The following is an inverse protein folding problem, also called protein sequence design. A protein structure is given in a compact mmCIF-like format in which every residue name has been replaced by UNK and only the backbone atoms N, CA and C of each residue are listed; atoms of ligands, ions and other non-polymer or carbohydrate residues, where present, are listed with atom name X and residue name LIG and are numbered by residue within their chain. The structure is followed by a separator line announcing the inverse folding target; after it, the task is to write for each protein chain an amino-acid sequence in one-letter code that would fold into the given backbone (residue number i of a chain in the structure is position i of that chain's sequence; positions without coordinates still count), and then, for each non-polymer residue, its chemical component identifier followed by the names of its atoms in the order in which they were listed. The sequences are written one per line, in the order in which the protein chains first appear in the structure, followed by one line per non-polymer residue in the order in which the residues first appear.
data_IF_493099001145
#
_entry.id   IF_493099001145
#
_cell.length_a   1.000
_cell.length_b   1.000
_cell.length_c   1.000
_cell.angle_alpha   90.00
_cell.angle_beta   90.00
_cell.angle_gamma   90.00
#
_symmetry.space_group_name_H-M   'P 1'
#
loop_
_entity.id
_entity.type
_entity.pdbx_description
1 polymer ?
#
# COMPACT_ATOMS: atom_id res chain seq x y z
N UNK A 1 59.97 4.32 -70.17
CA UNK A 1 61.90 4.58 -69.46
C UNK A 1 61.98 4.77 -68.21
N UNK A 2 62.74 3.42 -67.33
CA UNK A 2 63.63 4.16 -65.96
C UNK A 2 63.01 3.58 -65.30
N UNK A 3 63.80 2.41 -65.11
CA UNK A 3 63.79 1.69 -63.54
C UNK A 3 64.57 2.22 -63.04
N UNK A 4 64.59 1.80 -61.62
CA UNK A 4 65.09 2.17 -60.30
C UNK A 4 65.18 1.36 -59.02
N UNK A 5 65.04 0.37 -58.98
CA UNK A 5 65.52 -0.08 -57.93
C UNK A 5 64.93 -0.24 -56.19
N UNK A 6 64.72 -1.44 -56.18
CA UNK A 6 65.12 -2.01 -54.40
C UNK A 6 65.64 -1.58 -53.13
N UNK A 7 65.88 -1.02 -51.70
CA UNK A 7 66.32 -1.20 -51.02
C UNK A 7 65.38 -1.58 -50.20
N UNK A 8 65.68 -2.72 -49.31
CA UNK A 8 65.38 -3.36 -47.96
C UNK A 8 65.82 -3.04 -46.85
N UNK A 9 65.32 -2.21 -45.90
CA UNK A 9 66.16 -1.91 -44.62
C UNK A 9 64.80 -3.00 -43.04
N UNK A 10 65.61 -3.91 -42.41
CA UNK A 10 65.37 -4.28 -41.82
C UNK A 10 65.03 -3.42 -40.78
N UNK A 11 63.59 -2.90 -39.93
CA UNK A 11 63.77 -2.46 -38.65
C UNK A 11 63.43 -3.18 -37.58
N UNK A 12 64.18 -3.49 -36.35
CA UNK A 12 63.81 -4.03 -35.38
C UNK A 12 62.52 -3.13 -34.61
N UNK A 13 61.08 -3.45 -35.01
CA UNK A 13 59.88 -3.06 -33.85
C UNK A 13 59.91 -3.55 -32.23
N UNK A 14 60.79 -3.12 -31.28
CA UNK A 14 59.95 -3.98 -29.51
C UNK A 14 58.68 -3.12 -29.25
N UNK A 15 58.12 -4.22 -29.31
CA UNK A 15 56.89 -4.27 -29.00
C UNK A 15 56.52 -3.94 -27.22
N UNK A 16 56.43 -3.49 -27.03
CA UNK A 16 56.48 -2.74 -25.83
C UNK A 16 54.48 -2.92 -25.14
N UNK A 17 54.46 -4.10 -24.36
CA UNK A 17 53.47 -4.59 -23.83
C UNK A 17 52.55 -3.92 -23.07
N UNK A 18 51.61 -2.74 -23.06
CA UNK A 18 50.86 -1.84 -21.95
C UNK A 18 49.88 -3.52 -21.27
N UNK A 19 50.41 -3.39 -20.30
CA UNK A 19 48.92 -4.56 -19.18
C UNK A 19 47.92 -3.55 -19.09
N UNK A 20 46.83 -2.98 -19.96
CA UNK A 20 45.49 -2.28 -19.17
C UNK A 20 45.41 -3.43 -18.13
N UNK A 21 45.32 -3.10 -16.86
CA UNK A 21 44.59 -3.64 -15.55
C UNK A 21 43.43 -2.95 -16.01
N UNK A 22 42.16 -4.01 -16.83
CA UNK A 22 41.49 -3.90 -16.29
C UNK A 22 40.41 -3.56 -14.72
N UNK A 23 40.29 -2.23 -14.11
CA UNK A 23 39.49 -2.54 -13.08
C UNK A 23 38.25 -3.54 -13.29
N UNK A 24 37.90 -4.50 -13.31
CA UNK A 24 36.87 -5.24 -13.29
C UNK A 24 35.43 -4.45 -12.45
N UNK A 25 34.69 -3.90 -13.03
CA UNK A 25 33.36 -3.30 -11.99
C UNK A 25 32.57 -4.47 -12.09
N UNK A 26 32.00 -5.06 -11.27
CA UNK A 26 31.29 -6.28 -10.95
C UNK A 26 30.25 -5.86 -11.49
N UNK A 27 29.74 -6.08 -12.79
CA UNK A 27 27.95 -6.13 -13.14
C UNK A 27 27.41 -7.35 -13.14
N UNK A 28 27.37 -7.66 -12.19
CA UNK A 28 26.69 -9.05 -11.30
C UNK A 28 25.50 -9.82 -12.69
N UNK A 29 25.68 -10.28 -13.65
CA UNK A 29 25.00 -10.72 -14.77
C UNK A 29 23.37 -11.24 -13.57
N UNK A 30 22.53 -10.86 -13.60
CA UNK A 30 21.22 -11.22 -13.31
C UNK A 30 20.96 -13.05 -13.26
N UNK A 31 21.28 -13.64 -12.47
CA UNK A 31 20.52 -15.08 -12.65
C UNK A 31 19.32 -15.40 -13.33
N UNK A 32 19.89 -16.27 -14.28
CA UNK A 32 18.94 -16.87 -14.82
C UNK A 32 17.93 -17.74 -13.90
N UNK A 33 16.85 -16.89 -14.38
CA UNK A 33 15.65 -18.19 -13.51
C UNK A 33 15.62 -19.17 -13.87
N UNK A 34 15.77 -20.15 -12.39
CA UNK A 34 15.49 -22.00 -12.57
C UNK A 34 14.08 -22.20 -13.08
N UNK A 35 13.78 -23.12 -13.84
CA UNK A 35 12.42 -23.36 -14.99
C UNK A 35 12.36 -24.61 -14.09
N UNK A 36 13.58 -25.79 -13.61
CA UNK A 36 13.05 -26.78 -13.05
C UNK A 36 12.10 -26.86 -11.63
N UNK A 37 12.62 -26.18 -10.60
CA UNK A 37 12.54 -26.11 -9.33
C UNK A 37 10.80 -26.11 -9.00
N UNK A 38 9.87 -25.24 -10.46
CA UNK A 38 8.49 -25.24 -10.28
C UNK A 38 7.66 -26.50 -9.68
N UNK A 39 7.67 -28.02 -10.13
CA UNK A 39 7.66 -28.84 -10.55
C UNK A 39 7.89 -29.27 -8.92
N UNK A 40 8.91 -29.68 -8.40
CA UNK A 40 9.29 -29.25 -7.20
C UNK A 40 8.33 -29.12 -5.55
N UNK A 41 8.17 -27.32 -6.35
CA UNK A 41 7.78 -26.61 -5.52
C UNK A 41 6.02 -26.81 -5.37
N UNK A 42 5.45 -27.10 -6.40
CA UNK A 42 4.18 -27.54 -6.60
C UNK A 42 3.86 -28.72 -5.39
N UNK A 43 4.49 -29.70 -5.77
CA UNK A 43 4.54 -30.88 -4.83
C UNK A 43 4.55 -31.15 -3.25
N UNK A 44 5.70 -29.70 -3.21
CA UNK A 44 5.70 -29.48 -1.66
C UNK A 44 4.29 -29.07 -1.52
N UNK A 45 3.90 -28.34 -1.96
CA UNK A 45 2.52 -27.35 -1.71
C UNK A 45 1.26 -28.71 -1.75
N UNK A 46 1.10 -29.40 -2.55
CA UNK A 46 -0.05 -30.77 -2.81
C UNK A 46 0.41 -31.51 -1.43
N UNK A 47 1.84 -31.81 -1.24
CA UNK A 47 2.04 -32.99 -0.15
C UNK A 47 1.99 -32.76 1.53
N UNK A 48 2.18 -31.13 1.37
CA UNK A 48 1.84 -30.16 2.62
C UNK A 48 1.29 -31.20 3.79
N UNK A 49 1.26 -31.16 5.02
CA UNK A 49 0.88 -31.40 6.07
C UNK A 49 1.30 -30.56 7.29
N UNK A 50 0.03 -30.26 8.06
CA UNK A 50 -0.32 -29.21 9.45
C UNK A 50 1.29 -29.35 9.62
N UNK A 51 1.93 -28.71 10.25
CA UNK A 51 3.06 -28.27 10.86
C UNK A 51 4.53 -28.07 9.95
N UNK A 52 4.28 -28.65 8.83
CA UNK A 52 5.57 -28.71 7.54
C UNK A 52 6.05 -27.36 7.73
N UNK A 53 7.28 -27.19 7.11
CA UNK A 53 8.11 -26.08 6.63
C UNK A 53 8.26 -26.07 5.44
N UNK A 54 8.45 -25.68 3.98
CA UNK A 54 8.81 -25.80 3.10
C UNK A 54 9.63 -24.55 2.80
N UNK A 55 11.10 -25.24 2.90
CA UNK A 55 11.84 -23.98 2.48
C UNK A 55 12.16 -23.95 1.45
N UNK A 56 12.42 -23.02 0.91
CA UNK A 56 12.19 -22.58 -0.65
C UNK A 56 14.20 -22.21 -0.39
N UNK A 57 15.26 -22.17 -1.30
CA UNK A 57 16.73 -22.37 -1.23
C UNK A 57 16.74 -21.09 -1.69
N UNK A 58 18.12 -20.35 -1.73
CA UNK A 58 18.37 -18.94 -2.35
C UNK A 58 18.39 -19.59 -3.87
N UNK A 59 17.78 -18.95 -4.76
CA UNK A 59 17.67 -18.62 -6.10
C UNK A 59 16.67 -17.45 -6.39
N UNK A 60 16.86 -17.41 -7.83
CA UNK A 60 15.35 -17.27 -8.52
C UNK A 60 14.82 -18.12 -9.85
N UNK A 61 13.52 -18.27 -9.18
CA UNK A 61 12.93 -19.71 -9.77
C UNK A 61 11.63 -18.91 -10.66
N UNK A 62 11.44 -19.63 -11.55
CA UNK A 62 10.57 -18.93 -12.95
C UNK A 62 9.00 -19.66 -12.67
N UNK A 63 8.30 -19.26 -12.69
CA UNK A 63 7.02 -20.20 -12.18
C UNK A 63 5.97 -19.34 -13.28
N UNK A 64 5.29 -20.33 -13.89
CA UNK A 64 4.57 -20.30 -14.98
C UNK A 64 2.71 -20.12 -15.10
N UNK A 65 2.85 -20.56 -13.46
CA UNK A 65 1.25 -20.82 -13.23
C UNK A 65 0.72 -20.39 -11.58
N UNK A 66 -0.43 -20.29 -11.20
CA UNK A 66 -0.43 -19.99 -10.02
C UNK A 66 0.41 -20.99 -9.04
N UNK A 67 0.32 -20.31 -7.80
CA UNK A 67 0.30 -21.63 -6.99
C UNK A 67 -0.18 -21.55 -6.15
N UNK A 68 -0.91 -22.69 -5.26
CA UNK A 68 -2.21 -23.35 -4.14
C UNK A 68 -1.20 -23.79 -3.17
N UNK A 69 -2.02 -23.23 -1.51
CA UNK A 69 -2.28 -24.12 -0.44
C UNK A 69 -3.12 -24.01 0.39
N UNK A 70 -3.87 -25.04 0.56
CA UNK A 70 -4.99 -25.29 1.18
C UNK A 70 -4.65 -26.25 2.59
N UNK A 71 -4.06 -26.09 3.48
CA UNK A 71 -3.11 -27.01 4.61
C UNK A 71 -2.63 -25.94 5.51
N UNK A 72 -3.71 -26.01 6.62
CA UNK A 72 -3.89 -25.16 7.89
C UNK A 72 -2.46 -25.93 8.80
N UNK A 73 -1.81 -24.82 9.61
CA UNK A 73 -0.52 -24.86 10.10
C UNK A 73 0.73 -25.35 8.83
N UNK A 74 1.07 -24.69 8.01
CA UNK A 74 1.92 -24.48 7.21
C UNK A 74 2.98 -23.10 7.04
N UNK A 75 4.48 -23.38 7.14
CA UNK A 75 4.84 -22.37 7.06
C UNK A 75 5.66 -22.34 5.62
N UNK A 76 5.97 -21.57 4.83
CA UNK A 76 6.75 -21.48 3.98
C UNK A 76 7.41 -20.13 3.96
N UNK A 77 8.98 -20.82 3.89
CA UNK A 77 10.04 -19.46 4.45
C UNK A 77 10.99 -19.96 3.08
N UNK A 78 11.56 -18.46 2.18
CA UNK A 78 12.86 -18.81 1.59
C UNK A 78 13.84 -18.22 2.84
N UNK A 79 14.90 -17.97 2.11
CA UNK A 79 16.25 -17.28 2.69
C UNK A 79 16.42 -16.04 2.76
N UNK A 80 15.72 -14.98 2.75
CA UNK A 80 15.47 -13.30 2.35
C UNK A 80 14.80 -13.14 1.33
N UNK A 81 14.18 -11.92 1.11
CA UNK A 81 13.70 -11.75 0.21
C UNK A 81 14.04 -11.30 -1.33
N UNK A 82 15.82 -10.37 -1.14
CA UNK A 82 16.63 -10.70 -2.01
C UNK A 82 17.21 -11.84 -2.23
N UNK A 83 16.81 -13.18 -1.58
CA UNK A 83 17.59 -13.97 -1.92
C UNK A 83 17.17 -15.32 -2.47
N UNK A 84 15.23 -15.82 -2.04
CA UNK A 84 14.35 -16.52 -2.63
C UNK A 84 13.56 -15.53 -3.85
N UNK A 85 13.72 -16.07 -4.98
CA UNK A 85 12.43 -14.89 -5.75
C UNK A 85 12.03 -16.16 -6.30
N UNK A 86 10.41 -16.04 -6.34
CA UNK A 86 9.65 -16.25 -7.50
C UNK A 86 9.16 -15.31 -8.39
N UNK A 87 9.65 -15.49 -9.33
CA UNK A 87 9.38 -14.62 -10.64
C UNK A 87 8.08 -15.44 -11.81
N UNK A 88 7.08 -14.50 -11.72
CA UNK A 88 5.66 -15.23 -12.17
C UNK A 88 5.65 -14.47 -13.54
N UNK A 89 6.88 -13.94 -13.95
CA UNK A 89 6.97 -13.16 -15.47
C UNK A 89 6.18 -13.95 -16.44
N UNK A 90 6.47 -15.37 -16.31
CA UNK A 90 6.39 -16.03 -17.73
C UNK A 90 5.04 -16.89 -17.31
N UNK A 91 3.69 -16.11 -16.04
CA UNK A 91 2.66 -17.18 -16.21
C UNK A 91 1.79 -17.07 -16.87
N UNK A 92 1.15 -18.45 -17.30
CA UNK A 92 0.34 -18.20 -18.19
C UNK A 92 -0.87 -18.91 -17.99
N UNK A 93 -0.98 -19.42 -16.71
CA UNK A 93 -2.45 -20.12 -15.92
C UNK A 93 -2.18 -19.46 -14.37
N UNK A 94 -3.43 -19.72 -13.98
CA UNK A 94 -4.09 -19.27 -12.97
C UNK A 94 -4.17 -17.42 -12.54
N UNK A 95 -4.74 -16.86 -11.60
CA UNK A 95 -4.87 -15.88 -11.16
C UNK A 95 -4.09 -14.79 -10.36
N UNK A 96 -3.53 -15.49 -9.20
CA UNK A 96 -2.54 -15.26 -8.22
C UNK A 96 -1.24 -15.76 -8.58
N UNK A 97 -0.22 -15.41 -8.19
CA UNK A 97 1.16 -16.05 -7.68
C UNK A 97 0.85 -16.88 -6.70
N UNK A 98 0.52 -16.53 -5.71
CA UNK A 98 0.32 -17.62 -4.69
C UNK A 98 -0.81 -17.25 -3.91
N UNK A 99 -2.12 -18.36 -4.02
CA UNK A 99 -3.25 -18.68 -3.40
C UNK A 99 -3.05 -18.92 -2.16
N UNK A 100 -3.74 -18.77 -0.66
CA UNK A 100 -3.87 -19.74 0.23
C UNK A 100 -5.12 -19.89 0.82
N UNK A 101 -5.60 -21.14 0.84
CA UNK A 101 -7.09 -21.32 1.95
C UNK A 101 -6.82 -21.61 3.34
N UNK A 102 -5.92 -20.99 4.05
CA UNK A 102 -5.45 -22.29 5.14
C UNK A 102 -5.64 -20.69 6.53
N UNK A 103 -5.40 -21.55 7.62
CA UNK A 103 -5.40 -20.98 9.00
C UNK A 103 -3.90 -21.76 9.53
N UNK A 104 -3.43 -20.13 10.37
CA UNK A 104 -2.29 -20.93 11.12
C UNK A 104 -1.09 -20.79 10.51
N UNK A 105 -1.27 -19.71 8.89
CA UNK A 105 -0.03 -19.81 7.97
C UNK A 105 0.78 -18.96 8.06
N UNK A 106 2.14 -19.16 7.91
CA UNK A 106 3.35 -17.84 7.93
C UNK A 106 4.13 -17.96 6.48
N UNK A 107 4.40 -17.02 6.31
CA UNK A 107 5.14 -16.59 5.49
C UNK A 107 6.10 -15.61 5.21
N UNK A 108 7.51 -16.05 4.75
CA UNK A 108 8.72 -15.56 5.76
C UNK A 108 9.78 -15.56 4.88
N UNK A 109 10.83 -14.31 4.64
CA UNK A 109 12.10 -14.54 3.77
C UNK A 109 11.67 -14.57 2.19
N UNK A 110 10.87 -14.43 1.70
CA UNK A 110 10.89 -14.43 0.25
C UNK A 110 10.45 -13.23 -0.95
N UNK A 111 10.62 -13.26 -2.12
CA UNK A 111 9.90 -11.88 -3.06
C UNK A 111 8.79 -13.04 -3.97
N UNK A 112 7.97 -12.65 -4.19
CA UNK A 112 7.11 -12.98 -5.45
C UNK A 112 6.66 -11.61 -6.49
N UNK A 113 7.58 -11.94 -7.40
CA UNK A 113 7.44 -10.67 -8.72
C UNK A 113 6.52 -11.30 -9.44
N UNK A 114 6.68 -10.44 -10.34
CA UNK A 114 5.87 -10.14 -11.73
C UNK A 114 4.09 -11.18 -11.28
N UNK A 115 3.45 -11.22 -10.69
CA UNK A 115 2.49 -11.92 -10.59
C UNK A 115 1.29 -11.16 -11.83
N UNK A 116 0.84 -12.17 -12.32
CA UNK A 116 -0.47 -11.68 -13.45
C UNK A 116 -2.15 -11.49 -12.84
N UNK A 117 -1.84 -11.61 -11.39
CA UNK A 117 -3.16 -10.94 -10.54
C UNK A 117 -2.48 -10.64 -9.65
N UNK A 118 -3.31 -11.11 -8.33
CA UNK A 118 -2.76 -10.65 -6.94
C UNK A 118 -1.60 -11.62 -6.86
N UNK A 119 -0.41 -10.95 -6.21
CA UNK A 119 0.84 -11.61 -5.76
C UNK A 119 0.72 -12.94 -4.27
N UNK A 120 -0.01 -12.35 -3.69
CA UNK A 120 -0.05 -13.13 -2.08
C UNK A 120 -1.63 -13.03 -2.10
N UNK A 121 -2.05 -14.34 -1.94
CA UNK A 121 -3.67 -13.60 -1.77
C UNK A 121 -3.78 -14.94 -0.42
N UNK A 122 -4.21 -14.22 0.77
CA UNK A 122 -4.88 -15.11 1.51
C UNK A 122 -6.30 -15.04 1.70
N UNK A 123 -6.81 -16.12 1.32
CA UNK A 123 -8.96 -15.90 1.30
C UNK A 123 -9.37 -16.94 2.35
N UNK A 124 -9.41 -16.05 3.41
CA UNK A 124 -10.30 -16.76 4.56
C UNK A 124 -9.12 -17.15 5.64
N UNK A 125 -9.64 -17.76 6.31
CA UNK A 125 -7.74 -18.44 7.50
C UNK A 125 -7.92 -17.23 9.47
N UNK A 126 -7.42 -18.15 10.45
CA UNK A 126 -6.97 -17.11 10.92
C UNK A 126 -5.45 -17.49 11.20
N UNK A 127 -5.16 -16.77 12.13
CA UNK A 127 -3.66 -16.07 12.57
C UNK A 127 -2.58 -16.55 11.06
N UNK A 128 -2.64 -15.32 10.70
CA UNK A 128 -1.97 -15.00 9.36
C UNK A 128 -0.54 -14.76 9.62
N UNK A 129 0.63 -15.12 9.16
CA UNK A 129 1.69 -14.00 9.41
C UNK A 129 2.65 -13.74 8.04
N UNK A 130 2.46 -12.65 7.94
CA UNK A 130 3.37 -12.48 6.39
C UNK A 130 4.66 -11.41 6.63
N UNK A 131 5.93 -11.87 6.85
CA UNK A 131 6.85 -10.95 7.39
C UNK A 131 8.32 -11.21 6.45
N UNK A 132 8.76 -9.86 6.23
CA UNK A 132 10.08 -9.86 5.45
C UNK A 132 9.82 -10.38 4.21
N UNK A 133 8.22 -10.50 3.19
CA UNK A 133 8.41 -10.61 2.23
C UNK A 133 7.88 -9.57 1.21
N UNK A 134 8.39 -9.58 -0.48
CA UNK A 134 8.97 -9.04 -0.93
C UNK A 134 7.72 -9.39 -2.15
N UNK A 135 6.98 -7.93 -2.69
CA UNK A 135 5.75 -8.66 -3.57
C UNK A 135 6.31 -7.38 -4.53
N UNK A 136 6.46 -7.31 -5.76
CA UNK A 136 6.94 -6.45 -6.98
C UNK A 136 6.32 -6.64 -8.53
N UNK A 137 5.93 -5.49 -9.03
CA UNK A 137 6.14 -5.59 -10.59
C UNK A 137 7.38 -4.72 -11.35
N UNK A 138 8.32 -5.75 -11.46
CA UNK A 138 9.52 -5.21 -11.50
C UNK A 138 9.65 -4.00 -12.99
N UNK A 139 7.94 -4.07 -13.87
CA UNK A 139 8.10 -3.06 -15.11
C UNK A 139 7.77 -1.73 -14.30
N UNK A 140 7.63 -1.55 -13.06
CA UNK A 140 7.27 -0.14 -12.78
C UNK A 140 5.64 0.33 -12.60
N UNK A 141 4.91 1.68 -12.30
CA UNK A 141 3.68 1.44 -12.00
C UNK A 141 2.90 0.98 -13.32
N UNK A 142 2.06 0.08 -13.53
CA UNK A 142 1.11 0.17 -14.92
C UNK A 142 -0.39 -0.16 -14.21
N UNK A 143 -0.92 0.16 -15.26
CA UNK A 143 -2.38 -0.51 -15.22
C UNK A 143 -2.64 -2.05 -15.52
N UNK A 144 -2.02 -2.22 -15.30
CA UNK A 144 -1.97 -3.88 -16.45
C UNK A 144 -1.32 -5.03 -15.13
N UNK A 145 -0.33 -4.16 -14.05
CA UNK A 145 0.04 -5.19 -12.70
C UNK A 145 -0.89 -5.57 -12.77
N UNK A 146 -1.03 -6.80 -11.25
CA UNK A 146 -1.77 -7.28 -10.68
C UNK A 146 -2.23 -5.99 -9.39
N UNK A 147 -3.91 -6.76 -8.98
CA UNK A 147 -4.46 -5.53 -8.44
C UNK A 147 -3.52 -4.99 -7.04
N UNK A 148 -3.76 -6.36 -6.14
CA UNK A 148 -2.96 -6.79 -4.90
C UNK A 148 -1.27 -7.37 -4.74
N UNK A 149 -0.68 -6.86 -3.95
CA UNK A 149 0.51 -7.06 -3.77
C UNK A 149 0.37 -8.07 -2.24
N UNK A 150 0.49 -8.09 -1.14
CA UNK A 150 0.64 -8.41 -0.09
C UNK A 150 -1.91 -8.61 0.81
N UNK A 151 -2.68 -9.78 -0.34
CA UNK A 151 -3.71 -9.64 0.20
C UNK A 151 -4.48 -10.74 1.18
N UNK A 152 -4.26 -10.44 2.54
CA UNK A 152 -5.10 -11.10 3.40
C UNK A 152 -6.80 -10.40 3.06
N UNK A 153 -7.33 -11.70 2.69
CA UNK A 153 -8.97 -11.18 2.74
C UNK A 153 -9.66 -11.89 3.86
N UNK A 154 -11.08 -11.82 4.27
CA UNK A 154 -11.81 -12.34 5.34
C UNK A 154 -11.24 -13.12 6.18
N UNK A 155 -10.17 -12.71 6.59
CA UNK A 155 -9.36 -13.38 7.57
C UNK A 155 -9.44 -12.74 9.31
N UNK A 156 -8.58 -13.27 10.30
CA UNK A 156 -8.87 -13.07 11.74
C UNK A 156 -7.15 -13.16 12.31
N UNK A 157 -6.62 -12.32 12.88
CA UNK A 157 -5.44 -12.50 14.08
C UNK A 157 -4.56 -11.77 12.98
N UNK A 158 -4.14 -10.96 11.93
CA UNK A 158 -3.48 -10.96 10.93
C UNK A 158 -1.97 -10.14 11.39
N UNK A 159 -1.32 -10.34 11.05
CA UNK A 159 0.20 -9.77 10.81
C UNK A 159 0.87 -9.75 9.59
N UNK A 160 1.68 -8.49 9.16
CA UNK A 160 1.86 -7.90 8.42
C UNK A 160 3.32 -7.13 8.79
N UNK A 161 4.12 -7.63 8.57
CA UNK A 161 5.32 -7.03 8.96
C UNK A 161 6.64 -7.14 8.05
N UNK A 162 7.34 -6.02 8.13
CA UNK A 162 9.04 -6.19 7.91
C UNK A 162 9.14 -6.34 5.93
N UNK A 163 7.61 -6.09 5.41
CA UNK A 163 7.94 -6.74 4.26
C UNK A 163 7.69 -5.36 3.36
N UNK A 164 7.72 -5.72 2.02
CA UNK A 164 7.99 -4.33 0.87
C UNK A 164 6.68 -4.87 -0.17
N UNK A 165 6.02 -3.99 -0.67
CA UNK A 165 5.11 -3.73 -1.96
C UNK A 165 5.23 -2.90 -2.77
N UNK A 166 5.78 -3.12 -3.63
CA UNK A 166 5.81 -2.03 -4.97
C UNK A 166 5.27 -2.41 -6.36
N UNK A 167 4.52 -1.46 -7.19
CA UNK A 167 4.21 -1.31 -8.21
C UNK A 167 2.30 -2.05 -8.18
N UNK A 168 1.71 -2.40 -7.53
CA UNK A 168 0.42 -3.24 -7.77
C UNK A 168 -0.45 -2.07 -7.97
N UNK A 169 -1.46 -2.19 -8.75
CA UNK A 169 -2.25 -1.53 -9.92
C UNK A 169 -3.31 -0.95 -9.01
N UNK A 170 -3.64 -1.66 -7.88
CA UNK A 170 -4.42 -1.18 -6.92
C UNK A 170 -4.03 -0.53 -5.47
N UNK A 171 -3.57 -2.16 -4.37
CA UNK A 171 -3.36 -1.36 -3.46
C UNK A 171 -1.76 -2.65 -3.16
N UNK A 172 -0.89 -1.97 -2.71
CA UNK A 172 0.82 -2.71 -2.47
C UNK A 172 0.17 -3.57 -1.37
N UNK A 173 -0.24 -3.34 0.28
CA UNK A 173 -0.94 -4.02 1.26
C UNK A 173 -2.19 -3.92 1.26
N UNK A 174 -2.71 -4.67 0.87
CA UNK A 174 -4.65 -4.57 1.36
C UNK A 174 -4.86 -5.66 1.72
N UNK A 175 -5.29 -4.95 3.46
CA UNK A 175 -6.38 -6.12 4.00
C UNK A 175 -7.70 -5.65 4.27
N UNK A 176 -8.67 -6.75 3.60
CA UNK A 176 -10.31 -6.17 3.56
C UNK A 176 -10.91 -7.47 3.97
N UNK A 177 -12.23 -7.16 4.84
CA UNK A 177 -13.26 -7.79 5.68
C UNK A 177 -12.93 -8.70 6.51
N UNK A 178 -11.84 -8.49 7.45
CA UNK A 178 -10.90 -9.26 8.51
C UNK A 178 -11.32 -8.29 9.76
N UNK A 179 -10.54 -9.29 11.02
CA UNK A 179 -10.49 -8.71 11.74
C UNK A 179 -9.43 -9.33 12.61
N UNK A 180 -8.80 -7.80 14.03
CA UNK A 180 -7.30 -7.80 14.88
C UNK A 180 -6.07 -7.97 13.91
N UNK A 181 -5.84 -6.84 13.35
CA UNK A 181 -4.96 -6.61 12.07
C UNK A 181 -3.84 -6.00 12.72
N UNK A 182 -2.47 -5.93 12.36
CA UNK A 182 -1.00 -5.45 12.95
C UNK A 182 -0.92 -5.54 11.43
N UNK A 183 -0.40 -4.57 11.18
CA UNK A 183 0.64 -3.82 9.75
C UNK A 183 1.66 -2.95 9.99
N UNK A 184 2.67 -3.26 10.62
CA UNK A 184 3.95 -2.39 11.06
C UNK A 184 5.05 -2.91 10.19
N UNK A 185 6.23 -1.92 10.29
CA UNK A 185 7.56 -1.96 9.88
C UNK A 185 7.87 -2.23 8.09
N UNK A 186 6.51 -2.06 7.35
CA UNK A 186 6.81 -2.32 6.07
C UNK A 186 6.56 -0.93 5.44
N UNK A 187 7.28 -1.30 4.09
CA UNK A 187 7.66 -0.29 3.01
C UNK A 187 6.25 -0.36 1.94
N UNK A 188 5.61 0.77 1.24
CA UNK A 188 4.83 0.57 0.10
C UNK A 188 4.65 1.88 -0.74
N UNK A 189 5.58 1.40 -2.17
CA UNK A 189 5.99 2.68 -2.77
C UNK A 189 5.62 2.07 -4.41
N UNK A 190 5.15 3.01 -4.92
CA UNK A 190 4.81 3.06 -6.45
C UNK A 190 3.75 2.25 -6.57
N UNK A 191 2.56 2.34 -5.63
CA UNK A 191 0.77 1.42 -5.70
C UNK A 191 -0.05 2.83 -6.12
N UNK A 192 -0.54 2.00 -6.37
CA UNK A 192 -2.08 3.24 -6.61
C UNK A 192 -2.39 3.47 -4.54
N UNK A 193 -2.84 2.36 -4.29
CA UNK A 193 -2.76 2.77 -2.52
C UNK A 193 -1.52 1.66 -1.98
N UNK A 194 -0.73 2.86 -1.15
CA UNK A 194 0.23 2.37 -0.14
C UNK A 194 -0.01 1.09 0.40
N UNK A 195 -0.59 1.59 1.65
CA UNK A 195 -1.54 0.23 2.05
C UNK A 195 -3.16 0.74 2.62
N UNK A 196 -3.78 -0.40 2.22
CA UNK A 196 -5.29 0.03 2.29
C UNK A 196 -5.83 -1.04 3.02
N UNK A 197 -7.14 -0.90 3.91
CA UNK A 197 -7.10 -1.30 5.12
C UNK A 197 -9.11 -1.20 4.95
N UNK A 198 -9.60 -2.50 4.17
CA UNK A 198 -11.17 -2.38 3.58
C UNK A 198 -12.19 -2.75 4.60
N UNK A 199 -13.25 -2.26 5.09
CA UNK A 199 -14.15 -2.84 5.53
C UNK A 199 -13.55 -3.90 6.80
N UNK A 200 -12.43 -3.41 7.58
CA UNK A 200 -11.88 -4.20 8.95
C UNK A 200 -12.22 -3.83 10.10
N UNK A 201 -12.11 -4.56 11.05
CA UNK A 201 -12.54 -4.02 12.07
C UNK A 201 -11.37 -4.51 13.29
N UNK A 202 -10.40 -3.60 13.98
CA UNK A 202 -9.46 -3.11 15.01
C UNK A 202 -8.07 -3.51 13.86
N UNK A 203 -8.06 -2.96 13.70
CA UNK A 203 -6.81 -2.65 12.86
C UNK A 203 -5.82 -1.66 13.49
N UNK A 204 -4.24 -2.30 13.45
CA UNK A 204 -3.28 -0.91 13.64
C UNK A 204 -2.79 -0.86 12.75
N UNK A 205 -1.75 0.13 12.10
CA UNK A 205 -1.34 0.58 11.17
C UNK A 205 -0.62 1.19 11.85
N UNK A 206 1.20 1.10 11.83
CA UNK A 206 2.26 1.84 12.22
C UNK A 206 3.16 1.46 11.98
N UNK A 207 4.52 2.47 12.43
CA UNK A 207 5.60 2.56 11.62
C UNK A 207 5.87 1.87 10.17
N UNK A 208 4.88 2.20 9.39
CA UNK A 208 5.34 1.77 8.57
C UNK A 208 5.72 3.22 7.08
N UNK A 209 6.50 3.00 6.46
CA UNK A 209 6.55 3.83 5.19
C UNK A 209 5.68 4.02 3.70
N UNK A 210 4.76 4.92 3.65
CA UNK A 210 4.42 4.65 2.27
C UNK A 210 4.56 6.13 1.89
N UNK A 211 5.33 5.92 1.02
CA UNK A 211 5.86 7.13 -0.63
C UNK A 211 5.51 6.19 -1.83
N UNK A 212 6.04 8.00 -2.79
CA UNK A 212 5.70 7.90 -3.76
C UNK A 212 4.16 6.51 -4.60
N UNK A 213 3.27 6.43 -4.12
CA UNK A 213 2.51 6.24 -3.89
C UNK A 213 1.62 6.91 -4.68
N UNK A 214 0.16 6.67 -5.68
CA UNK A 214 -1.26 7.86 -5.66
C UNK A 214 -1.72 8.15 -4.02
N UNK A 215 -2.21 7.22 -3.13
CA UNK A 215 -2.37 7.50 -2.08
C UNK A 215 -1.84 6.50 -1.20
N UNK A 216 -1.40 6.97 -0.15
CA UNK A 216 -0.47 6.53 0.66
C UNK A 216 -1.18 5.11 1.70
N UNK A 217 -1.73 5.83 2.72
CA UNK A 217 -2.85 4.88 3.57
C UNK A 217 -4.13 5.23 3.18
N UNK A 218 -4.98 4.40 2.85
CA UNK A 218 -6.56 4.17 2.94
C UNK A 218 -7.34 3.61 3.90
N UNK A 219 -8.32 4.10 4.51
CA UNK A 219 -9.17 3.52 5.18
C UNK A 219 -10.76 3.53 4.82
N UNK A 220 -10.91 2.35 3.99
CA UNK A 220 -12.36 2.54 3.56
C UNK A 220 -13.46 1.77 4.02
N UNK A 221 -14.65 1.83 3.21
CA UNK A 221 -15.80 0.93 3.68
C UNK A 221 -16.55 0.75 3.06
N UNK A 222 -16.83 0.16 2.27
CA UNK A 222 -17.00 0.07 0.82
C UNK A 222 -18.90 -1.00 1.40
N UNK A 223 -19.39 -0.36 0.15
CA UNK A 223 -21.34 -1.51 0.14
C UNK A 223 -20.86 -2.68 -0.35
N UNK A 224 -21.69 -3.94 0.08
CA UNK A 224 -21.99 -5.26 -0.11
C UNK A 224 -20.65 -5.69 0.09
N UNK A 225 -20.23 -5.18 1.35
CA UNK A 225 -19.49 -6.51 1.44
C UNK A 225 -19.74 -7.13 2.71
N UNK A 226 -19.08 -8.31 2.92
CA UNK A 226 -19.78 -9.27 4.03
C UNK A 226 -19.64 -8.61 5.97
N UNK A 227 -18.81 -7.41 6.06
CA UNK A 227 -18.53 -6.90 7.39
C UNK A 227 -18.61 -4.98 7.34
N UNK A 228 -18.82 -4.29 8.20
CA UNK A 228 -18.65 -3.13 7.97
C UNK A 228 -17.51 -3.26 8.81
N UNK A 229 -16.13 -1.88 8.49
CA UNK A 229 -15.36 -1.69 8.73
C UNK A 229 -15.15 -0.61 10.26
N UNK A 230 -14.79 -0.52 11.05
CA UNK A 230 -14.53 0.64 11.92
C UNK A 230 -13.44 -0.25 13.21
N UNK A 231 -12.58 0.85 14.10
CA UNK A 231 -11.49 0.76 14.75
C UNK A 231 -9.86 0.51 14.45
N UNK A 232 -9.85 1.45 13.57
CA UNK A 232 -8.66 1.59 12.70
C UNK A 232 -7.93 2.48 13.54
N UNK A 233 -6.49 1.96 13.83
CA UNK A 233 -5.45 3.40 14.52
C UNK A 233 -4.31 3.30 13.29
N UNK A 234 -4.24 4.21 13.10
CA UNK A 234 -3.05 4.84 12.24
C UNK A 234 -2.06 5.94 13.11
N UNK A 235 -0.81 5.00 12.84
CA UNK A 235 0.05 6.06 14.15
C UNK A 235 1.73 5.45 14.04
N UNK A 236 2.47 6.75 14.21
CA UNK A 236 3.95 5.97 13.99
C UNK A 236 4.39 6.17 12.28
N UNK A 237 3.34 6.35 11.52
CA UNK A 237 3.69 5.73 9.87
C UNK A 237 4.33 7.13 9.37
N UNK A 238 5.43 6.98 8.47
CA UNK A 238 5.23 8.14 7.74
C UNK A 238 4.82 7.64 6.09
N UNK A 239 3.75 8.72 5.62
CA UNK A 239 2.78 9.10 4.92
C UNK A 239 3.54 10.26 3.69
N UNK A 240 4.34 10.30 2.85
CA UNK A 240 5.20 11.09 2.76
C UNK A 240 5.26 11.08 1.24
N UNK A 241 5.34 12.42 0.26
CA UNK A 241 5.33 12.24 -1.08
C UNK A 241 4.53 11.23 -2.02
N UNK A 242 2.98 10.38 -1.86
CA UNK A 242 2.44 10.14 -2.46
C UNK A 242 1.97 10.80 -3.69
N UNK A 243 2.74 11.35 -4.66
CA UNK A 243 2.53 11.88 -5.78
C UNK A 243 2.60 11.50 -7.15
N UNK A 244 2.09 9.70 -7.37
CA UNK A 244 2.32 9.20 -8.29
C UNK A 244 1.16 9.26 -9.20
N UNK A 245 0.79 9.73 -10.18
CA UNK A 245 -0.16 9.71 -10.85
C UNK A 245 -1.31 8.12 -11.24
N UNK A 246 -2.14 8.47 -10.61
CA UNK A 246 -3.35 7.67 -10.73
C UNK A 246 -3.29 6.43 -12.08
N UNK A 247 -2.67 5.13 -11.86
CA UNK A 247 -2.72 4.24 -13.21
C UNK A 247 -3.81 2.68 -12.45
N UNK A 248 -4.78 3.34 -11.63
CA UNK A 248 -5.44 2.28 -11.37
C UNK A 248 -6.39 2.10 -12.15
N UNK A 249 -6.85 0.35 -12.30
CA UNK A 249 -8.19 0.36 -13.56
C UNK A 249 -9.49 0.95 -13.24
N UNK A 250 -9.66 1.41 -14.12
CA UNK A 250 -10.91 2.40 -14.35
C UNK A 250 -11.73 1.50 -13.86
N UNK A 251 -12.79 2.09 -13.20
CA UNK A 251 -14.26 1.49 -12.80
C UNK A 251 -14.09 0.66 -11.06
N UNK A 252 -12.32 0.92 -10.78
CA UNK A 252 -12.39 0.26 -9.18
C UNK A 252 -12.37 1.49 -8.39
N UNK A 253 -12.62 1.36 -7.15
CA UNK A 253 -12.50 2.63 -5.84
C UNK A 253 -11.12 2.96 -6.04
N UNK A 254 -10.16 2.70 -5.93
CA UNK A 254 -8.58 3.30 -6.22
C UNK A 254 -8.31 3.99 -7.62
N UNK A 255 -9.60 3.62 -8.09
CA UNK A 255 -8.91 4.47 -9.42
C UNK A 255 -10.07 6.16 -9.26
N UNK A 256 -10.85 6.25 -7.98
CA UNK A 256 -10.85 7.76 -7.98
C UNK A 256 -10.25 8.96 -7.30
N UNK A 257 -9.30 7.61 -6.25
CA UNK A 257 -8.42 8.17 -4.99
C UNK A 257 -7.34 9.21 -5.68
N UNK A 258 -7.51 10.93 -5.45
CA UNK A 258 -6.97 11.36 -5.85
C UNK A 258 -5.08 11.55 -5.70
N UNK A 259 -4.68 11.52 -6.75
CA UNK A 259 -3.06 11.57 -6.81
C UNK A 259 -2.19 12.21 -5.97
N UNK A 260 -1.49 12.42 -4.98
CA UNK A 260 -1.17 13.26 -3.77
C UNK A 260 -1.93 13.94 -2.64
N UNK A 261 -2.06 12.40 -2.13
CA UNK A 261 -3.14 12.08 -0.62
C UNK A 261 -1.68 11.41 0.19
N UNK A 262 -1.84 12.19 1.65
CA UNK A 262 -1.50 10.96 2.68
C UNK A 262 -2.24 10.01 3.52
N UNK A 263 -3.39 10.80 3.46
CA UNK A 263 -4.37 9.07 4.30
C UNK A 263 -5.54 9.66 3.64
N UNK A 264 -6.38 8.83 3.43
CA UNK A 264 -7.69 8.80 3.42
C UNK A 264 -8.57 8.01 4.25
N UNK A 265 -9.46 8.59 5.10
CA UNK A 265 -10.74 7.85 5.37
C UNK A 265 -11.91 8.20 4.45
N UNK A 266 -12.95 7.10 3.71
CA UNK A 266 -13.53 6.97 3.03
C UNK A 266 -15.10 6.15 3.98
N UNK A 267 -16.17 6.46 4.45
CA UNK A 267 -17.17 5.92 5.00
C UNK A 267 -16.25 5.39 6.02
N UNK A 268 -15.78 5.42 6.52
CA UNK A 268 -15.16 4.11 7.85
C UNK A 268 -15.49 5.17 9.17
N UNK A 269 -15.66 4.34 10.29
CA UNK A 269 -16.33 4.59 11.36
C UNK A 269 -14.98 4.06 12.65
N UNK A 270 -14.75 5.03 13.71
CA UNK A 270 -13.81 5.19 15.02
C UNK A 270 -12.37 4.93 14.26
N UNK A 271 -11.85 6.05 13.64
CA UNK A 271 -10.81 5.85 13.01
C UNK A 271 -9.83 6.72 13.59
N UNK A 272 -8.45 6.69 14.21
CA UNK A 272 -8.08 7.65 15.04
C UNK A 272 -6.36 7.35 14.67
N UNK A 273 -6.05 8.79 13.69
CA UNK A 273 -4.52 8.77 13.18
C UNK A 273 -3.69 9.80 13.94
N UNK A 274 -2.55 9.35 14.24
CA UNK A 274 -2.11 9.92 15.19
C UNK A 274 -0.44 10.21 15.42
N UNK A 275 0.42 10.73 16.07
CA UNK A 275 1.86 10.23 15.69
C UNK A 275 2.54 9.97 14.50
N UNK A 276 1.88 10.62 13.28
CA UNK A 276 2.05 10.22 12.39
C UNK A 276 2.99 11.66 11.60
N UNK A 277 4.13 11.31 10.77
CA UNK A 277 4.77 12.09 9.65
C UNK A 277 3.64 12.24 8.66
N UNK A 278 3.28 13.15 7.97
CA UNK A 278 2.58 12.98 6.92
C UNK A 278 2.93 14.38 5.69
N UNK A 279 2.96 14.46 5.04
CA UNK A 279 3.72 15.57 4.00
C UNK A 279 3.99 15.63 2.81
N UNK A 280 4.40 16.72 2.33
CA UNK A 280 4.91 16.32 0.75
C UNK A 280 4.14 16.39 -0.45
N UNK A 281 2.78 15.72 0.19
CA UNK A 281 1.39 15.30 -0.52
C UNK A 281 0.84 16.14 -1.50
N UNK A 282 1.16 16.38 -2.86
CA UNK A 282 0.13 17.34 -3.60
C UNK A 282 -1.23 17.89 -3.44
N UNK A 283 -1.58 16.93 -3.23
CA UNK A 283 -3.23 17.08 -3.07
C UNK A 283 -3.61 17.14 -1.22
N UNK A 284 -3.54 16.97 -0.51
CA UNK A 284 -3.84 16.81 0.64
C UNK A 284 -2.99 15.28 1.70
N UNK A 285 -2.76 16.05 3.15
CA UNK A 285 -2.05 15.21 4.24
C UNK A 285 -3.13 14.31 4.64
N UNK A 286 -4.60 15.19 5.02
CA UNK A 286 -5.57 13.90 5.49
C UNK A 286 -6.53 14.09 4.47
N UNK A 287 -8.14 12.99 3.87
CA UNK A 287 -9.09 13.46 3.19
C UNK A 287 -9.79 12.95 4.04
N UNK A 288 -11.20 13.25 4.73
CA UNK A 288 -11.84 13.01 4.97
C UNK A 288 -13.22 12.86 4.56
N UNK A 289 -13.89 11.57 3.81
CA UNK A 289 -14.89 11.76 2.76
C UNK A 289 -16.05 10.66 3.43
N UNK A 290 -17.01 10.87 3.14
CA UNK A 290 -18.44 9.98 2.80
C UNK A 290 -18.51 9.18 1.61
N UNK A 291 -18.88 7.79 1.43
CA UNK A 291 -18.94 7.28 0.33
C UNK A 291 -19.54 8.24 -1.05
N UNK A 292 -20.52 9.18 -0.32
CA UNK A 292 -21.39 9.82 -1.50
C UNK A 292 -20.19 10.59 -2.33
N UNK A 293 -18.74 11.15 -1.68
CA UNK A 293 -18.21 12.25 -2.21
C UNK A 293 -17.14 11.51 -3.12
N UNK A 294 -16.91 9.95 -2.94
CA UNK A 294 -15.77 9.08 -3.81
C UNK A 294 -16.13 8.82 -5.15
N UNK A 295 -17.16 9.32 -5.93
CA UNK A 295 -17.19 8.96 -6.96
C UNK A 295 -18.25 7.37 -7.63
N UNK A 296 -18.58 6.68 -6.28
CA UNK A 296 -19.70 5.25 -6.30
C UNK A 296 -20.61 6.26 -6.75
N UNK A 297 -21.25 5.26 -7.45
CA UNK A 297 -23.01 5.22 -7.58
C UNK A 297 -22.98 4.20 -6.89
N UNK A 298 -23.86 4.23 -5.73
CA UNK A 298 -24.56 2.88 -5.02
C UNK A 298 -25.03 2.43 -5.89
N UNK A 299 -25.01 0.49 -6.66
CA UNK A 299 -25.63 0.26 -7.31
C UNK A 299 -26.95 -0.04 -6.60
N UNK A 300 -28.01 -0.55 -7.32
CA UNK A 300 -28.94 -1.00 -6.94
C UNK A 300 -28.90 -2.49 -6.18
N UNK A 301 -28.69 -2.61 -4.84
CA UNK A 301 -28.60 -3.65 -3.67
C UNK A 301 -27.46 -3.06 -2.66
N UNK A 302 -27.28 -1.74 -2.49
CA UNK A 302 -26.29 -1.40 -1.57
C UNK A 302 -26.81 -1.78 -0.53
N UNK A 303 -26.80 -2.38 0.76
CA UNK A 303 -26.96 -2.90 1.86
C UNK A 303 -27.17 -2.14 2.65
N UNK A 304 -28.82 -2.47 3.15
CA UNK A 304 -29.50 -1.63 4.29
C UNK A 304 -28.54 -0.94 5.53
N UNK A 305 -27.80 -2.09 5.71
CA UNK A 305 -26.81 -1.64 6.92
C UNK A 305 -25.67 -1.21 6.14
N UNK A 306 -25.30 -0.29 5.62
CA UNK A 306 -24.42 -0.03 4.67
C UNK A 306 -23.97 1.49 5.75
N UNK A 307 -23.00 2.25 6.12
CA UNK A 307 -22.95 3.42 6.62
C UNK A 307 -22.37 3.88 5.65
N UNK A 308 -22.59 5.23 4.70
CA UNK A 308 -22.01 5.95 4.24
C UNK A 308 -21.34 6.92 4.46
N UNK A 309 -21.36 7.09 6.05
CA UNK A 309 -20.36 8.70 6.61
C UNK A 309 -19.49 8.44 7.22
N UNK A 310 -18.28 9.24 7.77
CA UNK A 310 -17.76 8.64 8.50
C UNK A 310 -17.44 9.65 9.87
N UNK A 311 -17.75 9.12 10.76
CA UNK A 311 -17.85 8.92 12.18
C UNK A 311 -16.82 8.58 12.88
N UNK A 312 -17.11 9.17 14.41
CA UNK A 312 -15.61 9.19 15.28
C UNK A 312 -14.35 9.40 15.17
N UNK A 313 -14.23 9.87 13.84
CA UNK A 313 -12.53 10.24 13.62
C UNK A 313 -12.13 11.66 14.59
N UNK A 314 -10.50 10.84 14.54
CA UNK A 314 -9.81 11.56 15.58
C UNK A 314 -8.94 11.73 15.09
N UNK A 315 -8.25 12.67 14.53
CA UNK A 315 -6.77 13.18 14.24
C UNK A 315 -6.08 14.05 14.66
N UNK A 316 -4.62 13.83 15.91
CA UNK A 316 -4.11 14.71 16.95
C UNK A 316 -3.33 13.66 16.60
N UNK A 317 -2.22 14.91 17.07
CA UNK A 317 -0.44 14.49 17.77
C UNK A 317 0.47 14.51 16.19
N UNK A 318 -0.18 14.84 14.96
CA UNK A 318 0.82 14.34 13.35
C UNK A 318 1.46 15.56 13.11
N UNK A 319 2.76 15.45 12.63
CA UNK A 319 3.29 16.32 12.00
C UNK A 319 3.36 16.36 10.69
N UNK A 320 2.63 17.81 10.48
CA UNK A 320 2.22 18.10 9.18
C UNK A 320 3.79 17.98 8.11
N UNK A 321 3.88 18.01 7.14
CA UNK A 321 4.37 19.18 6.23
C UNK A 321 4.41 19.70 5.19
N UNK A 322 5.03 20.57 4.51
CA UNK A 322 3.89 21.59 3.01
C UNK A 322 3.38 20.27 1.95
N UNK A 323 1.95 20.09 2.00
CA UNK A 323 1.53 19.73 0.34
C UNK A 323 0.44 20.54 -0.14
N UNK A 324 -0.78 20.24 -0.44
CA UNK A 324 -1.63 20.78 -1.32
C UNK A 324 -1.60 21.87 -2.55
N UNK A 325 0.07 21.86 -2.55
CA UNK A 325 0.05 23.39 -3.70
C UNK A 325 -0.25 22.59 -5.00
N UNK A 326 -0.17 21.20 -5.44
CA UNK A 326 -0.85 21.12 -6.82
C UNK A 326 -2.08 19.80 -6.97
N UNK A 327 -3.09 19.98 -6.56
CA UNK A 327 -3.93 19.39 -5.97
C UNK A 327 -4.19 18.55 -7.57
N UNK A 328 -4.37 17.24 -7.38
CA UNK A 328 -5.00 16.53 -8.75
C UNK A 328 -6.34 17.02 -8.80
N UNK A 329 -6.77 16.69 -10.02
CA UNK A 329 -8.23 16.88 -10.79
C UNK A 329 -8.52 18.38 -10.58
N UNK A 330 -9.53 18.86 -11.52
CA UNK A 330 -9.50 20.39 -12.30
C UNK A 330 -10.52 21.07 -11.27
N UNK A 331 -11.24 20.27 -10.65
CA UNK A 331 -11.98 20.96 -9.44
C UNK A 331 -11.18 21.43 -8.12
N UNK A 332 -10.09 20.57 -8.20
CA UNK A 332 -9.86 20.46 -6.63
C UNK A 332 -8.64 21.80 -6.97
N UNK A 333 -8.18 21.53 -8.34
CA UNK A 333 -7.06 23.00 -8.77
C UNK A 333 -8.46 24.27 -8.66
N UNK A 334 -9.01 24.05 -9.42
CA UNK A 334 -9.65 25.32 -9.36
C UNK A 334 -10.67 26.18 -7.90
N UNK A 335 -10.55 25.00 -6.99
CA UNK A 335 -11.22 25.47 -5.76
C UNK A 335 -10.19 26.02 -4.62
N UNK A 336 -8.53 25.22 -5.26
CA UNK A 336 -7.13 25.77 -4.49
C UNK A 336 -7.31 27.35 -4.90
N UNK A 337 -7.17 27.56 -5.97
CA UNK A 337 -7.18 28.62 -6.73
C UNK A 337 -7.95 30.04 -6.32
N UNK A 338 -8.79 29.60 -6.29
CA UNK A 338 -10.51 29.89 -5.74
C UNK A 338 -10.24 30.73 -4.10
N UNK A 339 -9.77 29.67 -3.38
CA UNK A 339 -9.67 30.42 -2.03
C UNK A 339 -8.20 30.52 -1.36
N UNK A 340 -7.11 30.08 -2.02
CA UNK A 340 -6.16 30.62 -1.74
C UNK A 340 -4.62 31.66 -2.57
N UNK A 341 -5.29 31.81 -3.76
CA UNK A 341 -5.07 32.26 -5.17
C UNK A 341 -4.10 31.25 -5.96
N UNK A 342 -3.47 31.80 -6.58
CA UNK A 342 -2.21 31.10 -7.76
C UNK A 342 -1.24 30.38 -6.88
N UNK A 343 -0.51 31.45 -5.66
CA UNK A 343 0.67 30.56 -5.28
C UNK A 343 0.16 29.81 -3.71
N UNK A 344 -1.11 30.17 -3.43
CA UNK A 344 -1.23 28.85 -2.62
C UNK A 344 -1.97 27.81 -2.05
N UNK A 345 -1.88 26.89 -0.95
CA UNK A 345 -2.59 25.94 -1.01
C UNK A 345 -3.09 25.34 -0.50
N UNK A 346 -4.21 23.91 -1.07
CA UNK A 346 -4.97 23.34 -0.03
C UNK A 346 -4.51 22.95 1.13
N UNK A 347 -5.16 23.07 2.85
CA UNK A 347 -4.81 23.23 4.18
C UNK A 347 -4.44 21.00 4.23
N UNK A 348 -3.78 21.06 5.41
CA UNK A 348 -3.47 19.68 5.36
C UNK A 348 -4.31 18.27 5.34
N UNK A 349 -5.87 19.14 6.06
CA UNK A 349 -6.82 18.51 6.31
C UNK A 349 -8.56 18.72 5.08
N UNK A 350 -8.51 17.90 4.19
CA UNK A 350 -9.66 18.20 3.24
C UNK A 350 -10.81 17.09 4.61
N UNK A 351 -12.41 17.52 3.71
CA UNK A 351 -13.68 17.53 4.63
C UNK A 351 -14.50 17.57 3.58
N UNK A 352 -15.11 16.37 3.10
CA UNK A 352 -16.34 16.66 1.82
C UNK A 352 -17.46 17.45 2.54
N UNK A 353 -17.65 17.04 3.88
CA UNK A 353 -19.24 18.09 4.46
C UNK A 353 -20.12 17.24 4.68
N UNK A 354 -19.91 15.93 4.53
CA UNK A 354 -21.30 15.04 4.55
C UNK A 354 -21.48 15.12 6.16
N UNK A 355 -22.83 14.90 6.50
CA UNK A 355 -23.18 14.36 7.37
C UNK A 355 -24.10 13.95 7.61
N UNK A 356 -24.51 12.80 9.17
CA UNK A 356 -25.87 12.12 8.75
C UNK A 356 -26.79 13.17 9.52
N UNK A 357 -27.22 13.52 9.28
CA UNK A 357 -28.44 14.02 10.38
C UNK A 357 -29.43 13.91 10.74
N UNK A 358 -30.02 12.30 11.05
CA UNK A 358 -30.90 11.27 11.42
C UNK A 358 -30.33 11.14 12.51
N UNK A 359 -28.77 11.22 12.45
CA UNK A 359 -28.17 11.18 14.01
C UNK A 359 -27.57 12.33 15.23
N UNK A 360 -28.32 12.97 14.51
CA UNK A 360 -28.49 14.46 15.66
C UNK A 360 -29.17 14.52 16.88
N UNK A 361 -28.56 14.56 17.73
CA UNK A 361 -29.32 14.68 19.57
C UNK A 361 -29.74 16.43 19.61
N UNK A 362 -31.14 16.11 19.89
CA UNK A 362 -31.36 17.24 20.29
C UNK A 362 -31.42 18.34 19.00
N UNK A 363 -31.28 17.77 17.93
CA UNK A 363 -31.07 18.84 16.45
C UNK A 363 -29.57 19.04 16.39
N UNK A 364 -28.86 19.02 16.99
CA UNK A 364 -27.31 18.73 17.15
C UNK A 364 -26.28 18.09 16.73
N UNK A 365 -25.43 17.73 15.94
CA UNK A 365 -23.96 16.41 15.44
C UNK A 365 -23.96 15.67 17.35
N UNK A 366 -24.21 14.59 17.28
CA UNK A 366 -23.05 13.51 18.78
C UNK A 366 -22.70 13.46 18.80
N UNK A 367 -21.41 14.50 19.88
CA UNK A 367 -20.30 14.56 20.28
C UNK A 367 -19.30 13.14 19.53
N UNK A 368 -20.33 11.82 20.00
CA UNK A 368 -19.50 10.98 19.82
C UNK A 368 -19.23 10.48 18.65
N UNK A 369 -20.24 10.99 17.40
CA UNK A 369 -19.82 10.97 16.58
C UNK A 369 -19.21 11.88 15.63
N UNK A 370 -18.23 12.60 16.17
CA UNK A 370 -17.68 13.94 15.31
C UNK A 370 -16.48 13.61 14.40
N UNK A 371 -15.98 14.02 13.82
CA UNK A 371 -14.57 14.30 13.23
C UNK A 371 -14.34 15.50 14.29
N UNK A 372 -13.33 15.10 14.87
CA UNK A 372 -12.23 15.72 15.66
C UNK A 372 -10.85 15.81 15.08
N UNK A 373 -10.39 17.41 15.33
CA UNK A 373 -8.82 17.41 14.55
C UNK A 373 -8.57 17.99 15.65
N UNK A 374 -7.67 17.36 16.74
CA UNK A 374 -6.77 18.62 17.49
C UNK A 374 -5.20 18.48 17.44
N UNK A 375 -4.91 18.96 16.08
CA UNK A 375 -3.33 19.21 15.95
C UNK A 375 -3.16 20.12 15.64
N UNK A 376 -2.77 21.20 16.63
CA UNK A 376 -2.35 22.07 16.81
C UNK A 376 -2.91 23.58 15.87
N UNK A 377 -2.34 23.85 14.99
CA UNK A 377 -3.52 25.60 14.46
C UNK A 377 -3.76 25.14 12.89
N UNK A 378 -3.99 23.30 12.88
CA UNK A 378 -4.32 23.21 11.88
C UNK A 378 -6.11 23.14 11.44
N UNK A 379 -6.05 23.49 10.80
CA UNK A 379 -7.64 24.27 9.84
C UNK A 379 -8.16 23.29 8.73
N UNK A 380 -9.59 23.09 9.00
CA UNK A 380 -9.99 21.75 7.78
C UNK A 380 -11.00 22.89 6.92
N UNK A 381 -10.34 22.18 5.67
CA UNK A 381 -11.46 22.48 4.36
C UNK A 381 -12.47 21.68 4.37
N UNK A 382 -13.58 22.45 4.87
CA UNK A 382 -14.97 22.06 4.68
C UNK A 382 -14.91 21.58 2.81
N UNK A 383 -15.43 21.27 2.05
CA UNK A 383 -15.64 21.43 0.83
C UNK A 383 -16.57 21.74 0.55
N UNK A 384 -18.06 21.61 1.38
CA UNK A 384 -19.42 21.93 1.34
C UNK A 384 -20.34 20.99 0.15
N UNK A 385 -19.20 19.68 -0.58
CA UNK A 385 -20.04 19.02 -1.73
C UNK A 385 -21.27 18.68 -1.37
N UNK A 386 -22.01 18.32 -0.21
CA UNK A 386 -23.51 18.28 -0.26
C UNK A 386 -24.59 19.64 -0.34
N UNK A 387 -23.92 20.87 -0.53
CA UNK A 387 -24.03 22.12 -1.67
C UNK A 387 -23.43 22.36 -2.38
N UNK A 388 -23.01 21.24 -3.56
CA UNK A 388 -22.12 21.67 -4.65
C UNK A 388 -21.07 22.75 -4.67
N UNK A 389 -20.04 22.22 -3.56
CA UNK A 389 -19.14 23.19 -3.13
C UNK A 389 -19.62 24.51 -2.87
N UNK A 390 -20.31 25.30 -2.91
CA UNK A 390 -21.01 26.63 -3.14
C UNK A 390 -20.45 27.85 -1.92
N UNK A 391 -20.11 26.72 -0.85
CA UNK A 391 -20.09 27.84 -0.04
C UNK A 391 -18.83 26.68 0.71
N UNK A 392 -17.69 26.50 0.28
CA UNK A 392 -16.46 26.42 0.85
C UNK A 392 -15.62 26.84 1.69
N UNK A 393 -15.23 26.40 3.20
CA UNK A 393 -14.98 27.22 4.27
C UNK A 393 -13.75 26.21 4.95
N UNK A 394 -12.70 27.17 5.81
CA UNK A 394 -11.77 26.82 6.66
C UNK A 394 -12.84 26.42 8.25
N UNK A 395 -12.81 25.32 8.57
CA UNK A 395 -13.36 25.78 10.19
C UNK A 395 -12.48 24.92 10.92
N UNK A 396 -12.70 25.06 12.31
CA UNK A 396 -12.55 24.79 13.43
C UNK A 396 -12.99 23.31 13.88
N UNK A 397 -12.38 22.18 13.91
CA UNK A 397 -12.93 21.05 14.02
C UNK A 397 -12.39 20.17 15.73
N UNK A 398 -12.44 21.02 16.43
CA UNK A 398 -11.17 21.07 17.42
C UNK A 398 -11.98 20.53 18.80
N UNK A 399 -11.79 19.18 19.09
CA UNK A 399 -12.76 18.54 20.20
C UNK A 399 -12.04 16.86 19.96
N UNK A 400 -11.80 16.30 21.28
CA UNK A 400 -11.42 15.19 21.92
C UNK A 400 -12.18 13.74 21.71
N UNK A 401 -12.21 12.62 21.34
CA UNK A 401 -12.52 11.70 21.22
C UNK A 401 -11.58 10.77 22.22
N UNK A 402 -12.31 9.86 23.06
CA UNK A 402 -11.57 8.37 23.60
C UNK A 402 -10.65 7.83 22.86
N UNK A 403 -9.20 7.63 23.26
CA UNK A 403 -8.21 6.65 22.09
C UNK A 403 -8.99 5.22 21.96
N UNK A 404 -8.82 4.89 20.97
CA UNK A 404 -9.70 3.14 20.40
C UNK A 404 -8.45 2.16 21.05
N UNK A 405 -9.23 1.66 21.22
CA UNK A 405 -8.70 0.56 22.06
C UNK A 405 -7.50 -0.47 20.66
N UNK A 406 -6.31 -0.73 21.23
CA UNK A 406 -5.28 -2.05 20.29
C UNK A 406 -5.68 -2.59 19.64
N UNK A 407 -5.52 -3.32 18.45
CA UNK A 407 -5.56 -4.49 17.98
C UNK A 407 -5.05 -5.70 18.73
N UNK A 408 -5.65 -6.55 19.09
CA UNK A 408 -5.20 -7.56 19.75
C UNK A 408 -4.96 -8.89 18.87
N UNK A 409 -3.88 -8.62 18.64
CA UNK A 409 -3.02 -9.94 17.43
C UNK A 409 -1.58 -10.42 18.63
N UNK A 410 -2.28 -11.56 18.96
CA UNK A 410 -1.04 -12.10 20.10
C UNK A 410 0.44 -12.52 19.25
N UNK A 411 0.42 -13.23 18.07
CA UNK A 411 1.64 -13.31 17.24
C UNK A 411 2.34 -11.85 16.88
N UNK A 412 1.81 -10.36 17.26
CA UNK A 412 2.61 -9.46 17.19
C UNK A 412 3.25 -8.39 18.51
N UNK A 413 2.74 -9.61 19.36
CA UNK A 413 3.20 -9.17 20.86
C UNK A 413 2.94 -7.46 21.30
N UNK A 414 3.74 -6.92 22.31
CA UNK A 414 3.17 -5.65 23.09
C UNK A 414 3.69 -4.53 21.75
N UNK A 415 3.15 -3.36 21.58
CA UNK A 415 3.52 -2.12 20.94
C UNK A 415 5.12 -1.65 21.23
N UNK A 416 5.95 -2.04 20.60
CA UNK A 416 7.46 -1.66 20.85
C UNK A 416 7.25 0.07 21.32
N UNK A 417 7.72 0.34 22.09
CA UNK A 417 8.17 1.76 22.55
C UNK A 417 8.99 2.96 21.55
N UNK A 418 9.97 2.33 20.79
CA UNK A 418 10.63 3.30 19.92
C UNK A 418 9.78 2.75 18.17
N UNK A 419 9.82 3.47 17.62
CA UNK A 419 9.58 3.73 15.90
C UNK A 419 10.62 3.04 15.32
N UNK A 420 10.56 1.66 14.36
CA UNK A 420 11.23 1.65 13.80
C UNK A 420 10.58 1.50 11.91
N UNK A 421 10.70 2.61 11.50
CA UNK A 421 10.13 2.98 10.10
C UNK A 421 11.07 2.62 9.07
N UNK A 422 10.87 1.50 7.95
CA UNK A 422 11.70 1.49 7.57
C UNK A 422 12.23 2.39 6.33
N UNK A 423 13.81 2.39 5.85
CA UNK A 423 13.92 3.25 4.30
C UNK A 423 13.41 3.21 3.09
N UNK A 424 13.41 4.64 2.80
CA UNK A 424 12.86 4.39 1.00
C UNK A 424 14.40 2.91 0.76
N UNK A 425 12.88 2.64 -0.49
CA UNK A 425 13.71 1.81 -1.31
C UNK A 425 14.54 2.52 -2.33
N UNK A 426 16.06 2.65 -2.73
CA UNK A 426 16.74 3.00 -3.40
C UNK A 426 16.19 3.14 -5.22
N UNK A 427 16.37 4.15 -5.88
CA UNK A 427 16.05 4.52 -7.07
C UNK A 427 15.87 3.79 -7.82
#
# INVERSE_FOLDING_TARGET
MGQGTRRIFSGLTLATALMLTACGGGGGTAARPDTAYQETLIQQLIDARPGDVISIPAGVYAIDRGLSLDVDGVTIKGAGMDKTILTFKGQTAGAEGLLVNASNFTIEDLALEDAKGDALKVNEGENIIIRRVRVEWTGGPKTSNGAYGLYPVQTKNVLIEDSVAIGASDAGIYVGQSQNVVVRRNRAEFNVAGIEIENTQNADVYDNLATNNTGGILIFNMPNLKVPGFGTRVFRNRAVGNNTANFGRKGTAVASVPAGTGVIINANDKVEIFDNEIGGNNTANVIVSSFFSAGYKAGEGTAESFDPWPESIYIHGNRFSPGGGKPDGVELQALRVALFGLGGALPDVLWDGYVDKAKFVAGKPDPALAICVDNGATKVLNADLPNKAKTPKLVEMRCKLPPLPAANVASAGPIPAESKIPAPGKP
#
